data_IF_167948147196
#
_entry.id   IF_167948147196
#
_cell.length_a   1.000
_cell.length_b   1.000
_cell.length_c   1.000
_cell.angle_alpha   90.00
_cell.angle_beta   90.00
_cell.angle_gamma   90.00
#
_symmetry.space_group_name_H-M   'P 1'
#
loop_
_entity.id
_entity.type
_entity.pdbx_description
1 polymer ?
#
# COMPACT_ATOMS: atom_id res chain seq x y z
N UNK A 1 19.41 -9.39 5.49
CA UNK A 1 19.52 -8.68 3.87
C UNK A 1 17.88 -8.24 3.63
N UNK A 2 17.58 -6.70 2.80
CA UNK A 2 16.57 -6.13 2.91
C UNK A 2 15.83 -7.25 2.02
N UNK A 3 13.98 -7.30 1.88
CA UNK A 3 13.56 -8.08 1.33
C UNK A 3 13.66 -7.65 -0.02
N UNK A 4 13.96 -8.21 -1.35
CA UNK A 4 13.74 -8.09 -2.45
C UNK A 4 12.00 -7.51 -3.07
N UNK A 5 12.25 -5.85 -3.57
CA UNK A 5 10.95 -5.45 -3.94
C UNK A 5 10.13 -6.93 -4.98
N UNK A 6 10.45 -7.85 -5.74
CA UNK A 6 9.67 -8.22 -6.06
C UNK A 6 8.84 -9.40 -5.44
N UNK A 7 9.53 -9.70 -4.13
CA UNK A 7 8.52 -10.69 -3.37
C UNK A 7 7.92 -10.05 -2.41
N UNK A 8 7.91 -8.65 -2.37
CA UNK A 8 7.05 -7.62 -1.44
C UNK A 8 5.32 -7.24 -2.49
N UNK A 9 6.09 -7.12 -3.86
CA UNK A 9 4.78 -7.49 -5.05
C UNK A 9 4.45 -8.48 -5.26
N UNK A 10 5.06 -9.98 -5.20
CA UNK A 10 4.14 -11.23 -4.82
C UNK A 10 3.38 -11.40 -3.72
N UNK A 11 4.12 -10.93 -2.60
CA UNK A 11 3.01 -10.87 -1.06
C UNK A 11 1.98 -9.99 -1.38
N UNK A 12 1.95 -8.78 -1.56
CA UNK A 12 0.60 -7.85 -2.29
C UNK A 12 -0.19 -8.11 -3.15
N UNK A 13 0.09 -9.08 -4.13
CA UNK A 13 -0.51 -9.42 -5.32
C UNK A 13 -1.42 -11.00 -4.38
N UNK A 14 -0.82 -11.57 -3.52
CA UNK A 14 -1.30 -12.48 -3.25
C UNK A 14 -2.75 -12.20 -2.17
N UNK A 15 -2.19 -10.90 -1.25
CA UNK A 15 -3.10 -10.20 -0.43
C UNK A 15 -4.43 -9.52 -1.30
N UNK A 16 -3.77 -8.70 -2.14
CA UNK A 16 -5.02 -8.12 -2.93
C UNK A 16 -5.38 -9.00 -4.03
N UNK A 17 -5.27 -10.57 -3.92
CA UNK A 17 -6.02 -11.50 -4.90
C UNK A 17 -5.21 -11.41 -6.29
N UNK A 18 -4.70 -10.20 -6.77
CA UNK A 18 -4.89 -9.99 -8.15
C UNK A 18 -4.00 -8.89 -8.72
N UNK A 19 -3.00 -9.51 -9.93
CA UNK A 19 -2.02 -8.08 -10.56
C UNK A 19 -3.00 -7.36 -11.06
N UNK A 20 -4.06 -7.10 -11.83
CA UNK A 20 -5.23 -6.25 -12.07
C UNK A 20 -5.31 -5.11 -10.65
N UNK A 21 -5.46 -5.82 -9.69
CA UNK A 21 -5.93 -5.04 -8.49
C UNK A 21 -5.07 -3.99 -7.88
N UNK A 22 -3.53 -4.82 -7.78
CA UNK A 22 -2.23 -4.31 -7.62
C UNK A 22 -1.57 -3.53 -8.14
N UNK A 23 -1.77 -3.42 -9.80
CA UNK A 23 -1.75 -2.09 -10.30
C UNK A 23 -2.64 -1.16 -10.31
N UNK A 24 -3.92 -1.70 -9.97
CA UNK A 24 -4.53 -0.30 -9.70
C UNK A 24 -4.38 0.59 -8.44
N UNK A 25 -3.90 -0.47 -7.69
CA UNK A 25 -3.59 0.36 -6.11
C UNK A 25 -2.40 1.17 -6.34
N UNK A 26 -0.64 0.54 -7.21
CA UNK A 26 0.34 1.81 -7.37
C UNK A 26 -0.26 2.60 -8.16
N UNK A 27 -1.36 2.30 -8.94
CA UNK A 27 -0.98 3.59 -10.46
C UNK A 27 -0.58 3.03 -11.80
N UNK A 28 -0.28 1.79 -11.83
CA UNK A 28 0.38 1.69 -12.84
C UNK A 28 0.10 0.21 -14.02
N UNK A 29 0.40 -0.10 -14.83
CA UNK A 29 -0.17 -0.98 -15.82
C UNK A 29 0.08 -2.31 -15.04
N UNK A 30 -0.81 -3.33 -15.71
CA UNK A 30 -0.81 -4.63 -15.21
C UNK A 30 0.77 -5.71 -15.89
N UNK A 31 0.56 -5.10 -16.54
CA UNK A 31 2.25 -5.51 -17.61
C UNK A 31 3.31 -5.22 -16.71
N UNK A 32 3.56 -3.69 -16.01
CA UNK A 32 4.28 -3.47 -15.15
C UNK A 32 4.56 -4.81 -14.48
N UNK A 33 3.46 -4.92 -13.53
CA UNK A 33 3.35 -5.93 -12.14
C UNK A 33 3.55 -7.36 -12.24
N UNK A 34 3.28 -7.85 -13.99
CA UNK A 34 3.69 -8.84 -14.50
C UNK A 34 5.10 -9.05 -14.27
N UNK A 35 6.18 -7.85 -15.42
CA UNK A 35 7.36 -8.26 -15.33
C UNK A 35 8.20 -7.93 -14.11
N UNK A 36 7.84 -7.03 -13.11
CA UNK A 36 8.47 -7.08 -11.83
C UNK A 36 8.52 -8.51 -11.00
N UNK A 37 7.49 -9.20 -10.97
CA UNK A 37 7.36 -10.87 -10.48
C UNK A 37 8.43 -11.59 -11.66
N UNK A 38 8.44 -11.05 -12.51
CA UNK A 38 9.28 -11.81 -13.86
C UNK A 38 11.42 -11.58 -13.49
N UNK A 39 11.25 -10.45 -12.26
CA UNK A 39 12.88 -10.10 -12.32
C UNK A 39 12.72 -8.65 -13.03
N UNK A 40 12.42 -8.02 -13.97
CA UNK A 40 12.54 -7.48 -15.04
C UNK A 40 13.20 -6.33 -14.37
N UNK A 41 13.50 -5.68 -13.17
CA UNK A 41 13.80 -5.11 -12.36
C UNK A 41 12.45 -4.08 -12.22
N UNK A 42 12.98 -2.74 -11.13
CA UNK A 42 11.56 -2.33 -10.18
C UNK A 42 12.26 -0.48 -10.77
N UNK A 43 11.91 0.19 -11.37
CA UNK A 43 12.54 2.08 -10.62
C UNK A 43 12.08 1.99 -9.93
N UNK A 44 13.11 2.99 -9.21
CA UNK A 44 13.17 3.75 -7.58
C UNK A 44 11.45 4.20 -6.89
N UNK A 45 11.60 4.76 -8.34
CA UNK A 45 9.85 5.57 -7.43
C UNK A 45 8.68 4.56 -7.44
N UNK A 46 8.49 3.54 -8.46
CA UNK A 46 7.69 2.75 -8.03
C UNK A 46 8.25 1.54 -6.92
N UNK A 47 9.40 1.41 -6.87
CA UNK A 47 10.18 0.58 -5.65
C UNK A 47 9.40 1.43 -4.52
N UNK A 48 9.64 2.39 -4.34
CA UNK A 48 9.08 3.04 -3.47
C UNK A 48 7.30 3.40 -2.65
N UNK A 49 6.59 3.62 -3.70
CA UNK A 49 5.42 3.14 -3.81
C UNK A 49 5.01 1.71 -3.38
N UNK A 50 5.71 0.51 -3.86
CA UNK A 50 5.62 -0.65 -3.51
C UNK A 50 6.09 -0.73 -1.80
N UNK A 51 6.93 -0.08 -1.10
CA UNK A 51 7.69 -0.33 -0.12
C UNK A 51 6.75 0.44 0.57
N UNK A 52 5.82 1.65 0.40
CA UNK A 52 5.04 2.65 1.12
C UNK A 52 3.71 1.85 1.28
N UNK A 53 3.08 0.99 0.12
CA UNK A 53 1.88 -0.25 0.11
C UNK A 53 2.30 -0.85 1.28
N UNK A 54 3.24 -1.59 1.12
CA UNK A 54 3.54 -2.63 2.35
C UNK A 54 3.88 -2.29 3.68
N UNK A 55 4.06 -0.92 3.90
CA UNK A 55 3.90 -0.52 5.16
C UNK A 55 2.85 -0.44 5.80
N UNK A 56 2.31 0.38 4.90
CA UNK A 56 0.50 0.98 5.21
C UNK A 56 -0.23 -0.07 5.71
N UNK A 57 0.03 -1.36 4.46
CA UNK A 57 -0.81 -2.55 4.72
C UNK A 57 -0.88 -3.49 5.77
N UNK A 58 0.85 -3.71 6.10
CA UNK A 58 1.16 -4.51 7.14
C UNK A 58 0.86 -3.52 8.73
N UNK A 59 0.57 -2.29 8.56
CA UNK A 59 0.46 -1.17 9.97
C UNK A 59 -1.36 -1.68 10.14
N UNK A 60 -1.81 -1.80 9.32
CA UNK A 60 -3.16 -1.97 9.10
C UNK A 60 -3.93 -3.26 9.87
N UNK A 61 -3.54 -4.01 9.17
CA UNK A 61 -3.86 -5.96 9.52
C UNK A 61 -3.45 -5.64 10.78
N UNK A 62 -2.81 -5.14 11.62
CA UNK A 62 -1.85 -5.02 13.05
C UNK A 62 -3.53 -3.80 13.85
N UNK A 63 -4.60 -3.45 13.08
CA UNK A 63 -5.51 -2.63 13.55
C UNK A 63 -6.91 -3.16 13.25
N UNK A 64 -6.73 -3.45 11.99
CA UNK A 64 -8.05 -4.26 11.64
C UNK A 64 -8.04 -5.43 10.78
N UNK A 65 -9.23 -6.42 11.25
CA UNK A 65 -9.17 -7.46 9.44
C UNK A 65 -9.06 -7.20 8.12
N UNK A 66 -9.04 -7.54 7.46
CA UNK A 66 -8.44 -7.21 6.12
C UNK A 66 -9.59 -6.64 5.18
N UNK A 67 -10.84 -7.29 5.46
CA UNK A 67 -12.12 -6.17 4.66
C UNK A 67 -12.10 -4.23 5.21
N UNK A 68 -11.59 -4.71 6.50
CA UNK A 68 -11.69 -3.22 7.08
C UNK A 68 -10.18 -2.14 6.66
N UNK A 69 -9.37 -3.49 6.83
CA UNK A 69 -8.11 -2.32 6.29
C UNK A 69 -8.08 -1.77 4.51
N UNK A 70 -8.64 -2.75 4.09
CA UNK A 70 -9.09 -2.58 2.38
C UNK A 70 -9.87 -1.43 2.44
N UNK A 71 -11.20 -1.33 3.07
CA UNK A 71 -12.19 -0.15 3.62
C UNK A 71 -11.28 1.68 3.51
N UNK A 72 -10.56 1.12 4.80
CA UNK A 72 -9.94 2.30 5.02
C UNK A 72 -8.62 3.14 4.05
N UNK A 73 -7.83 1.91 3.44
CA UNK A 73 -7.35 2.25 2.38
C UNK A 73 -8.23 2.94 1.16
N UNK A 74 -9.25 2.20 0.47
CA UNK A 74 -9.77 3.01 -0.69
C UNK A 74 -11.04 3.92 0.31
N UNK A 75 -11.37 4.08 0.78
CA UNK A 75 -12.24 5.23 1.80
C UNK A 75 -11.71 6.35 1.79
N UNK A 76 -12.74 7.53 1.97
CA UNK A 76 -11.90 8.66 2.76
C UNK A 76 -11.76 8.68 3.66
N UNK A 77 -10.58 9.81 4.23
CA UNK A 77 -9.85 9.15 5.33
C UNK A 77 -10.05 10.67 5.93
N UNK A 78 -10.62 11.42 7.39
CA UNK A 78 -10.57 12.51 7.82
C UNK A 78 -9.42 13.02 8.31
N UNK A 79 -8.66 12.29 8.81
CA UNK A 79 -6.74 12.36 9.35
C UNK A 79 -6.60 12.36 8.47
N UNK A 80 -6.67 12.78 6.37
CA UNK A 80 -5.88 12.69 5.36
C UNK A 80 -6.97 14.13 4.63
N UNK A 81 -7.41 14.80 5.33
CA UNK A 81 -8.58 16.08 4.50
C UNK A 81 -9.15 15.38 4.03
N UNK A 82 -10.19 13.92 3.93
CA UNK A 82 -10.74 13.13 3.27
C UNK A 82 -10.11 13.01 1.89
N UNK A 83 -9.08 12.94 1.57
CA UNK A 83 -8.58 12.19 0.48
C UNK A 83 -8.39 10.62 0.93
N UNK A 84 -8.29 10.00 -0.10
CA UNK A 84 -7.79 8.20 -0.24
C UNK A 84 -6.90 8.14 0.10
N UNK A 85 -6.18 7.51 1.34
CA UNK A 85 -5.06 6.77 1.98
C UNK A 85 -4.08 6.23 0.17
N UNK A 86 -5.34 5.59 -0.82
CA UNK A 86 -4.02 4.83 -1.49
C UNK A 86 -3.44 5.67 -2.63
N UNK A 87 -4.47 7.03 -2.68
CA UNK A 87 -3.77 8.71 -4.04
C UNK A 87 -2.75 8.88 -3.25
N UNK A 88 -2.58 9.04 -1.61
CA UNK A 88 -0.73 9.34 -0.65
C UNK A 88 0.04 8.38 -1.46
N UNK A 89 -0.26 6.92 -0.95
CA UNK A 89 0.11 5.84 -1.75
C UNK A 89 0.99 6.09 -3.09
N UNK A 90 0.11 6.52 -4.27
CA UNK A 90 1.07 6.74 -5.43
C UNK A 90 1.51 7.87 -5.74
N UNK A 91 1.22 9.24 -4.67
CA UNK A 91 1.76 10.16 -4.85
C UNK A 91 3.34 10.00 -3.97
N UNK A 92 3.44 9.00 -3.36
CA UNK A 92 4.55 9.09 -2.29
C UNK A 92 4.52 9.50 -1.08
N UNK A 93 3.25 9.98 -0.49
CA UNK A 93 3.46 11.01 0.32
C UNK A 93 3.08 10.31 2.05
N UNK A 94 4.56 9.40 2.32
CA UNK A 94 4.54 9.14 3.57
C UNK A 94 4.68 9.63 4.69
N UNK A 95 5.27 10.87 4.52
CA UNK A 95 4.83 11.32 6.00
C UNK A 95 3.21 11.28 6.56
N UNK A 96 2.40 11.77 5.20
CA UNK A 96 1.18 11.90 5.81
C UNK A 96 0.38 10.67 6.28
N UNK A 97 0.65 9.60 5.80
CA UNK A 97 0.27 8.47 5.53
C UNK A 97 0.26 8.08 7.31
N UNK A 98 2.09 8.03 7.59
CA UNK A 98 2.35 7.70 8.82
C UNK A 98 1.87 8.49 9.78
N UNK A 99 1.36 9.45 9.79
CA UNK A 99 0.46 10.45 10.51
C UNK A 99 -0.74 9.90 10.71
N UNK A 100 -1.28 9.50 9.87
CA UNK A 100 -3.10 9.11 9.64
C UNK A 100 -3.06 8.21 10.32
N UNK A 101 -1.62 6.59 10.36
CA UNK A 101 -1.52 5.71 11.00
C UNK A 101 -1.67 6.00 12.37
N UNK A 102 -0.83 6.33 12.55
CA UNK A 102 -0.37 6.58 14.07
C UNK A 102 -1.63 7.70 14.77
N UNK A 103 -2.23 8.12 14.06
CA UNK A 103 -3.86 9.29 14.89
C UNK A 103 -4.65 7.69 14.75
N UNK A 104 -5.11 7.06 14.01
CA UNK A 104 -5.93 5.86 13.99
C UNK A 104 -5.60 5.00 15.33
N UNK A 105 -4.15 4.23 15.18
CA UNK A 105 -3.82 3.86 16.73
C UNK A 105 -4.05 4.24 17.65
N UNK A 106 -3.84 5.80 18.03
CA UNK A 106 -3.90 6.22 19.05
C UNK A 106 -5.69 6.17 19.53
N UNK A 107 -6.61 6.18 18.66
CA UNK A 107 -7.94 6.08 19.28
C UNK A 107 -8.18 4.62 18.42
N UNK A 108 -7.96 3.81 18.38
CA UNK A 108 -7.90 2.52 19.17
C UNK A 108 -8.02 1.83 19.95
N UNK A 109 -6.81 2.67 20.84
CA UNK A 109 -6.64 2.34 22.36
C UNK A 109 -7.16 3.53 23.39
N UNK A 110 -7.98 4.23 22.91
CA UNK A 110 -9.07 5.07 23.57
C UNK A 110 -10.52 4.29 23.96
#
# INVERSE_FOLDING_TARGET
>A
MPVATAAKVDALRVDFQSNARLADLLGVSRSQVTRWLKGAGIDPLNAEKVDLLELVWSSLLRLYEPDTARAWLLGLNPNLGDRRPIELVRAGRAEELMRAIRAERADSFA
#
